data_IF_824546975470
#
_entry.id   IF_824546975470
#
_cell.length_a   1.000
_cell.length_b   1.000
_cell.length_c   1.000
_cell.angle_alpha   90.00
_cell.angle_beta   90.00
_cell.angle_gamma   90.00
#
_symmetry.space_group_name_H-M   'P 1'
#
loop_
_entity.id
_entity.type
_entity.pdbx_description
1 polymer ?
#
# COMPACT_ATOMS: atom_id res chain seq x y z
N UNK A 1 15.47 -62.13 -10.27
CA UNK A 1 16.99 -61.52 -11.03
C UNK A 1 16.81 -60.13 -10.11
N UNK A 2 17.82 -60.40 -9.19
CA UNK A 2 19.11 -59.28 -7.99
C UNK A 2 19.12 -57.71 -8.95
N UNK A 3 18.98 -56.54 -8.56
CA UNK A 3 19.96 -56.02 -7.53
C UNK A 3 19.31 -55.12 -6.50
N UNK A 4 18.77 -54.49 -5.21
CA UNK A 4 19.84 -54.36 -4.71
C UNK A 4 20.42 -52.41 -4.70
N UNK A 5 20.02 -51.89 -4.40
CA UNK A 5 20.36 -50.82 -2.92
C UNK A 5 20.67 -49.56 -3.36
N UNK A 6 20.70 -48.38 -2.88
CA UNK A 6 21.10 -47.36 -2.23
C UNK A 6 22.10 -46.12 -2.61
N UNK A 7 21.03 -44.98 -2.72
CA UNK A 7 21.91 -43.75 -2.02
C UNK A 7 20.50 -42.45 -1.84
N UNK A 8 20.17 -42.63 -0.54
CA UNK A 8 21.08 -41.63 0.52
C UNK A 8 21.42 -40.20 0.25
N UNK A 9 20.23 -39.37 0.37
CA UNK A 9 20.37 -38.03 0.08
C UNK A 9 19.27 -37.43 1.39
N UNK A 10 19.97 -37.35 2.79
CA UNK A 10 19.27 -37.06 3.96
C UNK A 10 18.74 -35.55 4.03
N UNK A 11 17.57 -34.76 4.46
CA UNK A 11 17.40 -33.59 4.39
C UNK A 11 18.27 -33.30 6.00
N UNK A 12 19.05 -32.06 5.54
CA UNK A 12 19.82 -31.50 6.92
C UNK A 12 19.40 -30.57 6.52
N UNK A 13 18.66 -30.01 7.00
CA UNK A 13 18.00 -28.35 7.61
C UNK A 13 19.31 -28.25 8.69
N UNK A 14 20.58 -27.16 8.17
CA UNK A 14 21.03 -26.96 9.49
C UNK A 14 20.98 -25.92 10.43
N UNK A 15 20.40 -26.49 11.98
CA UNK A 15 20.14 -25.44 12.91
C UNK A 15 21.16 -24.38 12.99
N UNK A 16 20.65 -23.43 13.29
CA UNK A 16 21.13 -22.29 13.72
C UNK A 16 20.46 -21.65 14.53
N UNK A 17 21.04 -22.38 15.88
CA UNK A 17 20.28 -21.15 17.30
C UNK A 17 21.04 -20.35 17.89
N UNK A 18 20.56 -19.16 18.34
CA UNK A 18 21.39 -18.23 18.86
C UNK A 18 20.78 -18.07 20.17
N UNK A 19 22.24 -17.94 20.76
CA UNK A 19 21.83 -18.15 22.42
C UNK A 19 20.89 -17.51 22.90
N UNK A 20 20.03 -17.81 23.39
CA UNK A 20 18.78 -16.95 24.69
C UNK A 20 19.84 -16.05 26.16
N UNK A 21 20.33 -15.80 26.06
CA UNK A 21 20.09 -14.68 27.41
C UNK A 21 19.24 -14.43 27.95
N UNK A 22 18.46 -14.77 29.02
CA UNK A 22 17.38 -14.26 29.72
C UNK A 22 17.17 -13.20 30.26
N UNK A 23 16.35 -12.43 29.26
CA UNK A 23 15.56 -11.09 30.01
C UNK A 23 14.00 -11.60 29.88
N UNK A 24 13.32 -11.93 31.42
CA UNK A 24 11.93 -11.97 31.79
C UNK A 24 11.50 -10.71 31.49
N UNK A 25 10.44 -11.05 30.52
CA UNK A 25 9.39 -9.68 30.55
C UNK A 25 8.09 -10.57 30.05
N UNK A 26 6.76 -10.72 30.79
CA UNK A 26 5.80 -11.17 30.47
C UNK A 26 5.64 -10.51 29.65
N UNK A 27 5.16 -10.99 28.15
CA UNK A 27 4.31 -10.56 27.32
C UNK A 27 2.93 -11.32 26.92
N UNK A 28 1.98 -10.97 27.77
CA UNK A 28 0.51 -11.05 27.72
C UNK A 28 -0.01 -11.92 26.33
N UNK A 29 -0.87 -12.56 26.05
CA UNK A 29 -1.48 -12.58 24.14
C UNK A 29 -2.50 -11.32 24.94
N UNK A 30 -2.47 -9.71 23.75
CA UNK A 30 -3.16 -8.98 23.73
C UNK A 30 -4.19 -9.12 22.80
N UNK A 31 -5.81 -9.66 23.54
CA UNK A 31 -7.43 -10.60 23.08
C UNK A 31 -7.44 -8.77 22.16
N UNK A 32 -7.59 -9.29 20.91
CA UNK A 32 -7.69 -8.29 20.14
C UNK A 32 -9.62 -8.15 19.96
N UNK A 33 -10.24 -6.72 21.40
CA UNK A 33 -11.35 -6.94 20.79
C UNK A 33 -11.41 -5.79 19.81
N UNK A 34 -13.10 -6.13 19.03
CA UNK A 34 -13.46 -5.31 18.15
C UNK A 34 -13.81 -4.32 18.47
N UNK A 35 -13.30 -2.80 18.39
CA UNK A 35 -13.67 -1.63 18.18
C UNK A 35 -14.37 -1.14 17.40
N UNK A 36 -16.12 -1.03 17.46
CA UNK A 36 -16.90 -0.56 16.26
C UNK A 36 -16.21 0.44 15.90
N UNK A 37 -15.82 0.71 14.79
CA UNK A 37 -15.35 1.78 14.09
C UNK A 37 -16.71 2.67 13.23
N UNK A 38 -17.03 3.37 13.96
CA UNK A 38 -17.98 4.55 13.36
C UNK A 38 -17.24 5.46 11.82
N UNK A 39 -18.03 5.02 10.82
CA UNK A 39 -17.78 5.99 9.51
C UNK A 39 -18.58 7.12 10.12
N UNK A 40 -17.78 8.08 10.29
CA UNK A 40 -18.10 9.17 9.68
C UNK A 40 -17.20 9.53 8.56
N UNK A 41 -18.20 9.60 7.45
CA UNK A 41 -18.01 9.97 6.30
C UNK A 41 -18.42 11.52 6.41
N UNK A 42 -16.85 12.32 6.86
CA UNK A 42 -17.00 13.89 6.54
C UNK A 42 -16.57 14.07 5.22
N UNK A 43 -17.73 14.31 4.60
CA UNK A 43 -17.37 14.86 3.36
C UNK A 43 -16.64 16.12 3.43
N UNK A 44 -14.96 15.93 2.46
CA UNK A 44 -14.23 17.28 2.77
C UNK A 44 -14.75 17.96 2.13
N UNK A 45 -15.04 19.26 2.42
CA UNK A 45 -15.68 20.09 1.88
C UNK A 45 -14.28 20.81 1.22
N UNK A 46 -14.26 21.17 -0.10
CA UNK A 46 -13.80 22.10 -1.11
C UNK A 46 -13.79 23.30 -0.17
N UNK A 47 -12.05 23.57 0.31
CA UNK A 47 -11.47 24.88 0.97
C UNK A 47 -11.43 25.53 -0.29
N UNK A 48 -12.50 26.75 -0.43
CA UNK A 48 -12.12 27.77 -0.97
C UNK A 48 -10.57 28.17 -0.52
N UNK A 49 -9.89 28.88 -0.66
CA UNK A 49 -8.56 29.63 0.21
C UNK A 49 -8.82 31.40 -0.45
N UNK A 50 -9.85 31.69 -0.10
CA UNK A 50 -10.26 33.04 0.33
C UNK A 50 -9.43 33.58 1.67
N UNK A 51 -8.22 33.31 1.31
CA UNK A 51 -7.62 33.93 2.62
C UNK A 51 -7.60 35.36 1.89
N UNK A 52 -7.78 36.45 3.18
CA UNK A 52 -7.56 38.01 3.16
C UNK A 52 -6.46 38.34 3.21
N UNK A 53 -5.78 38.73 2.12
CA UNK A 53 -4.20 39.43 1.93
C UNK A 53 -4.39 40.85 3.02
N UNK A 54 -4.08 40.12 4.36
CA UNK A 54 -3.46 41.90 5.41
C UNK A 54 -2.19 41.51 4.67
N UNK A 55 -2.21 42.57 3.95
CA UNK A 55 -0.49 43.39 4.27
C UNK A 55 -0.02 43.66 5.57
N UNK A 56 0.49 42.65 6.30
CA UNK A 56 1.44 43.12 7.03
C UNK A 56 2.98 43.75 5.94
N UNK A 57 3.26 44.60 5.79
CA UNK A 57 4.47 45.68 5.31
C UNK A 57 5.13 44.74 6.47
N UNK A 58 6.15 43.96 6.16
CA UNK A 58 7.49 43.19 6.63
C UNK A 58 8.50 43.68 6.21
N UNK A 59 8.98 45.00 6.60
CA UNK A 59 10.05 45.48 5.96
C UNK A 59 11.31 43.94 5.70
N UNK A 60 11.83 43.89 4.60
CA UNK A 60 12.27 42.74 4.26
C UNK A 60 13.12 43.63 3.17
N UNK A 61 14.34 44.17 4.15
CA UNK A 61 15.27 44.32 3.56
C UNK A 61 15.86 43.23 3.25
N UNK A 62 15.92 43.08 1.99
CA UNK A 62 16.61 42.05 1.46
C UNK A 62 18.23 43.08 0.86
N UNK A 63 18.67 42.87 2.01
CA UNK A 63 20.17 43.70 1.53
C UNK A 63 20.51 43.18 -0.08
N UNK A 64 20.33 44.55 -0.84
CA UNK A 64 21.19 44.33 -2.08
C UNK A 64 22.61 44.12 -2.05
N UNK A 65 23.13 42.86 -1.75
CA UNK A 65 24.53 43.16 -1.20
C UNK A 65 25.80 42.46 -2.39
N UNK A 66 26.33 43.35 -2.84
CA UNK A 66 27.38 43.51 -3.58
C UNK A 66 28.88 42.22 -3.36
N UNK A 67 29.30 42.27 -4.59
CA UNK A 67 30.43 41.06 -4.42
C UNK A 67 31.35 41.57 -3.54
N UNK A 68 31.64 41.51 -2.16
CA UNK A 68 32.65 42.04 -1.47
C UNK A 68 32.23 42.42 -0.22
N UNK A 69 30.88 42.85 -0.38
CA UNK A 69 30.02 43.14 0.92
C UNK A 69 29.75 41.56 2.20
N UNK A 70 29.43 42.48 3.50
CA UNK A 70 29.23 41.61 4.59
C UNK A 70 28.10 40.69 4.31
N UNK A 71 27.99 39.54 4.75
CA UNK A 71 26.37 38.89 4.31
C UNK A 71 25.65 39.27 5.86
N UNK A 72 24.33 39.15 4.81
CA UNK A 72 23.81 39.48 6.31
C UNK A 72 23.53 38.47 7.51
N UNK A 73 23.15 38.98 8.42
CA UNK A 73 23.54 38.85 10.04
C UNK A 73 22.69 37.29 10.18
N UNK A 74 21.51 36.29 9.23
CA UNK A 74 21.36 35.47 8.99
C UNK A 74 21.54 34.65 7.58
N UNK A 75 22.81 34.94 7.09
CA UNK A 75 23.19 34.43 6.43
C UNK A 75 23.51 32.55 6.93
N UNK A 76 23.73 32.56 7.77
CA UNK A 76 24.37 31.36 8.86
C UNK A 76 22.70 30.51 8.61
N UNK A 77 21.62 31.12 8.62
CA UNK A 77 20.46 30.01 8.77
C UNK A 77 20.10 29.85 7.24
N UNK A 78 20.53 29.97 6.37
CA UNK A 78 19.79 29.68 5.18
C UNK A 78 20.53 28.65 4.43
N UNK A 79 19.94 27.25 5.21
CA UNK A 79 20.01 26.06 4.77
C UNK A 79 19.22 25.30 3.48
N UNK A 80 20.19 24.47 2.84
CA UNK A 80 19.62 23.69 1.11
C UNK A 80 18.01 23.40 1.83
N UNK A 81 17.45 23.69 1.18
CA UNK A 81 15.79 23.19 0.90
C UNK A 81 15.72 21.67 0.54
N UNK A 82 15.13 20.97 1.23
CA UNK A 82 15.04 19.58 0.76
C UNK A 82 13.75 19.19 -0.48
N UNK A 83 13.78 18.91 -1.97
CA UNK A 83 13.02 18.66 -2.94
C UNK A 83 12.10 17.50 -2.14
N UNK A 84 10.87 17.76 -2.54
CA UNK A 84 10.07 17.03 -2.25
C UNK A 84 10.06 15.30 -2.67
N UNK A 85 10.73 15.74 -4.41
CA UNK A 85 11.11 14.67 -5.43
C UNK A 85 11.69 13.78 -5.42
N UNK A 86 13.01 13.61 -4.54
CA UNK A 86 13.74 13.25 -4.10
C UNK A 86 13.81 12.52 -2.47
N UNK A 87 12.25 12.29 -2.43
CA UNK A 87 11.59 11.73 -0.93
C UNK A 87 12.20 10.04 -0.87
N UNK A 88 12.73 9.78 -0.15
CA UNK A 88 13.06 8.29 -0.22
C UNK A 88 12.05 7.45 0.72
N UNK A 89 11.26 6.18 -0.46
CA UNK A 89 10.39 5.88 -0.15
C UNK A 89 10.49 4.39 -0.36
N UNK A 90 9.80 3.57 0.38
CA UNK A 90 9.82 1.70 -0.40
C UNK A 90 7.92 1.78 0.17
N UNK A 91 8.07 0.26 -0.94
CA UNK A 91 6.63 0.02 -1.23
C UNK A 91 6.75 -1.54 -1.42
N UNK A 92 5.15 -2.45 -1.62
CA UNK A 92 5.03 -3.91 -1.61
C UNK A 92 4.56 -3.70 -3.37
N UNK A 93 4.99 -4.80 -4.02
CA UNK A 93 4.66 -5.19 -5.30
C UNK A 93 3.71 -6.32 -4.76
N UNK A 94 2.07 -5.91 -4.78
CA UNK A 94 1.34 -7.40 -4.66
C UNK A 94 0.10 -7.15 -6.17
N UNK A 95 -0.54 -8.21 -6.63
CA UNK A 95 -1.48 -7.83 -7.09
C UNK A 95 -2.81 -7.96 -7.01
N UNK A 96 -3.75 -7.21 -6.63
CA UNK A 96 -5.16 -7.62 -5.98
C UNK A 96 -5.89 -9.01 -6.02
N UNK A 97 -5.40 -10.11 -6.99
CA UNK A 97 -6.10 -11.25 -7.02
C UNK A 97 -5.26 -12.09 -6.39
N UNK A 98 -4.31 -11.80 -5.45
CA UNK A 98 -3.99 -12.30 -4.55
C UNK A 98 -4.09 -12.09 -3.26
N UNK A 99 -5.06 -10.86 -3.18
CA UNK A 99 -6.46 -11.09 -1.91
C UNK A 99 -7.14 -12.26 -1.76
N UNK A 100 -6.92 -12.94 -0.41
CA UNK A 100 -7.57 -13.90 0.64
C UNK A 100 -9.49 -13.51 0.53
N UNK A 101 -9.90 -13.70 0.05
CA UNK A 101 -11.37 -13.32 0.03
C UNK A 101 -12.41 -14.61 0.23
N UNK A 102 -13.90 -14.45 0.34
CA UNK A 102 -14.57 -15.79 0.45
C UNK A 102 -15.08 -16.21 -1.48
N UNK A 103 -14.68 -14.94 -2.43
CA UNK A 103 -14.26 -15.32 -3.89
C UNK A 103 -13.31 -15.86 -4.18
N UNK A 104 -12.88 -17.13 -5.41
CA UNK A 104 -12.43 -17.67 -5.77
C UNK A 104 -11.11 -16.62 -6.29
N UNK A 105 -11.28 -14.84 -6.49
CA UNK A 105 -10.42 -14.24 -6.71
C UNK A 105 -10.29 -13.12 -5.98
N UNK A 106 -9.43 -12.59 -5.65
CA UNK A 106 -9.32 -11.15 -4.85
C UNK A 106 -9.58 -10.24 -5.83
N UNK A 107 -10.33 -9.03 -5.11
CA UNK A 107 -10.96 -8.21 -5.30
C UNK A 107 -10.37 -6.95 -4.38
N UNK A 108 -11.13 -5.45 -5.36
CA UNK A 108 -11.04 -4.52 -4.86
C UNK A 108 -12.03 -4.07 -3.84
N UNK A 109 -12.44 -4.79 -2.86
CA UNK A 109 -13.25 -4.49 -1.89
C UNK A 109 -12.39 -4.08 -0.71
N UNK A 110 -12.90 -4.66 0.64
CA UNK A 110 -12.75 -4.60 1.98
C UNK A 110 -10.82 -4.84 2.25
N UNK A 111 -10.55 -5.96 1.50
CA UNK A 111 -9.21 -6.71 1.76
C UNK A 111 -8.23 -5.50 1.14
N UNK A 112 -8.89 -4.88 0.21
CA UNK A 112 -7.93 -3.66 -0.60
C UNK A 112 -7.56 -2.74 0.41
N UNK A 113 -8.57 -1.90 0.80
CA UNK A 113 -8.68 -0.81 1.76
C UNK A 113 -7.50 -1.77 3.37
N UNK A 114 -7.96 -2.94 3.66
CA UNK A 114 -6.94 -3.24 5.39
C UNK A 114 -5.26 -3.44 4.47
N UNK A 115 -5.44 -3.69 3.37
CA UNK A 115 -3.89 -3.71 2.78
C UNK A 115 -3.21 -2.23 2.95
N UNK A 116 -3.95 -1.12 2.07
CA UNK A 116 -3.62 0.03 2.19
C UNK A 116 -3.40 0.44 3.97
N UNK A 117 -4.23 -0.14 4.91
CA UNK A 117 -4.05 0.62 6.13
C UNK A 117 -2.93 0.07 6.52
N UNK A 118 -2.77 -1.21 6.37
CA UNK A 118 -0.93 -1.91 6.67
C UNK A 118 -0.14 -1.49 6.23
N UNK A 119 0.06 -1.33 5.23
CA UNK A 119 1.12 -0.24 4.45
C UNK A 119 1.39 1.11 4.72
N UNK A 120 0.08 1.44 5.35
CA UNK A 120 0.27 2.64 6.39
C UNK A 120 1.05 2.90 7.54
N UNK A 121 0.93 1.48 7.76
CA UNK A 121 1.13 1.15 9.73
C UNK A 121 2.66 0.86 9.35
N UNK A 122 3.12 0.38 8.51
CA UNK A 122 4.68 -0.16 8.10
C UNK A 122 5.58 0.96 7.68
N UNK A 123 4.58 2.18 7.34
CA UNK A 123 5.66 3.46 6.73
C UNK A 123 5.87 3.12 4.87
N UNK A 124 5.47 2.29 4.69
CA UNK A 124 5.26 2.05 3.42
C UNK A 124 4.71 3.31 2.40
N UNK A 125 5.52 3.76 1.09
CA UNK A 125 4.37 4.69 0.62
C UNK A 125 4.04 4.84 -0.75
N UNK A 126 4.27 3.35 -0.82
CA UNK A 126 4.41 2.45 -2.62
C UNK A 126 3.51 1.42 -3.17
N UNK A 127 2.24 1.09 -3.59
CA UNK A 127 1.91 0.02 -3.70
C UNK A 127 2.17 0.20 -5.36
N UNK A 128 2.44 -1.15 -6.08
CA UNK A 128 2.76 -1.51 -7.30
C UNK A 128 2.25 -2.85 -7.44
N UNK A 129 1.55 -2.60 -8.68
CA UNK A 129 0.59 -4.05 -9.45
C UNK A 129 0.94 -4.20 -10.96
N UNK A 130 0.59 -4.97 -10.93
CA UNK A 130 0.56 -5.34 -12.85
C UNK A 130 -0.11 -4.89 -13.57
N UNK A 131 -0.76 -4.94 -14.78
CA UNK A 131 -1.49 -4.36 -15.47
C UNK A 131 -2.79 -4.95 -15.28
N UNK A 132 -3.90 -3.76 -14.93
CA UNK A 132 -4.80 -4.34 -14.78
C UNK A 132 -6.06 -4.13 -15.97
N UNK A 133 -5.78 -4.57 -17.13
CA UNK A 133 -6.38 -4.99 -18.42
C UNK A 133 -7.04 -6.53 -18.45
N UNK A 134 -7.97 -6.19 -19.00
CA UNK A 134 -8.37 -7.27 -19.06
C UNK A 134 -7.96 -8.57 -19.47
N UNK A 135 -7.86 -10.14 -19.12
CA UNK A 135 -6.66 -10.55 -19.58
C UNK A 135 -7.55 -11.45 -20.55
N UNK A 136 -6.31 -11.89 -21.93
CA UNK A 136 -6.63 -12.65 -22.78
C UNK A 136 -7.09 -13.97 -22.48
N UNK A 137 -8.04 -14.24 -23.31
CA UNK A 137 -9.28 -15.01 -23.10
C UNK A 137 -8.99 -16.60 -24.42
N UNK A 138 -7.26 -16.35 -24.74
CA UNK A 138 -7.36 -17.75 -25.32
C UNK A 138 -6.32 -18.78 -25.01
N UNK A 139 -6.95 -20.15 -25.06
CA UNK A 139 -6.24 -21.37 -24.44
C UNK A 139 -4.84 -21.24 -23.50
N UNK A 140 -4.06 -20.60 -24.66
CA UNK A 140 -1.95 -20.47 -24.34
C UNK A 140 -1.52 -19.46 -23.26
N UNK A 141 -3.10 -18.28 -23.16
CA UNK A 141 -2.53 -17.17 -22.05
C UNK A 141 -3.45 -16.84 -20.91
N UNK A 142 -4.47 -17.88 -20.82
CA UNK A 142 -5.52 -17.59 -19.75
C UNK A 142 -4.68 -16.84 -18.82
N UNK A 143 -5.28 -15.81 -18.15
CA UNK A 143 -5.21 -15.35 -16.70
C UNK A 143 -4.05 -14.46 -17.00
N UNK A 144 -3.26 -14.20 -18.11
CA UNK A 144 -2.31 -13.23 -18.18
C UNK A 144 -2.59 -11.49 -18.44
N UNK A 145 -2.04 -11.03 -17.33
CA UNK A 145 -1.76 -9.71 -17.10
C UNK A 145 -1.52 -8.65 -18.80
N UNK A 146 -0.22 -9.49 -19.04
CA UNK A 146 0.19 -8.47 -19.97
C UNK A 146 -0.35 -8.99 -21.27
N UNK A 147 -1.41 -9.89 -21.44
CA UNK A 147 -2.32 -9.89 -22.70
C UNK A 147 -3.36 -9.90 -22.54
N UNK A 148 -3.35 -8.45 -22.48
CA UNK A 148 -4.32 -7.69 -22.01
C UNK A 148 -5.49 -7.88 -23.74
N UNK A 149 -6.83 -7.68 -23.68
CA UNK A 149 -7.43 -7.61 -24.58
C UNK A 149 -7.36 -6.43 -25.16
N UNK A 150 -7.17 -5.16 -23.94
CA UNK A 150 -7.53 -3.56 -24.31
C UNK A 150 -6.85 -2.60 -23.67
N UNK A 151 -6.20 -2.00 -23.56
CA UNK A 151 -5.19 -1.30 -22.92
C UNK A 151 -5.54 -0.35 -21.67
N UNK A 152 -6.72 0.11 -21.65
CA UNK A 152 -7.60 0.93 -21.03
C UNK A 152 -8.61 0.34 -19.80
N UNK A 153 -9.50 -0.43 -20.59
CA UNK A 153 -10.47 -1.24 -19.76
C UNK A 153 -9.54 -1.46 -18.43
N UNK A 154 -10.23 -2.12 -16.92
CA UNK A 154 -10.36 -2.47 -16.10
C UNK A 154 -10.44 -3.77 -16.20
N UNK A 155 -9.93 -4.98 -15.31
CA UNK A 155 -10.49 -6.37 -15.32
C UNK A 155 -11.49 -6.65 -14.73
N UNK A 156 -12.43 -6.87 -14.98
CA UNK A 156 -13.88 -7.16 -14.19
C UNK A 156 -13.78 -7.81 -12.75
N UNK A 157 -12.97 -8.80 -13.35
CA UNK A 157 -12.80 -9.96 -12.13
C UNK A 157 -12.50 -9.25 -10.95
N UNK A 158 -11.95 -8.18 -10.97
CA UNK A 158 -11.64 -7.51 -9.60
C UNK A 158 -13.32 -6.62 -8.76
N UNK A 159 -13.86 -6.79 -9.07
CA UNK A 159 -15.05 -5.94 -8.84
C UNK A 159 -15.17 -6.47 -7.36
N UNK A 160 -15.24 -5.86 -6.36
CA UNK A 160 -15.79 -6.59 -5.05
C UNK A 160 -17.41 -6.91 -5.48
N UNK A 161 -18.28 -7.63 -5.12
CA UNK A 161 -19.40 -8.16 -5.26
C UNK A 161 -20.01 -7.61 -4.04
N UNK A 162 -19.33 -7.84 -2.65
CA UNK A 162 -20.16 -7.34 -1.65
C UNK A 162 -20.08 -5.78 -1.64
N UNK A 163 -19.21 -4.93 -2.64
CA UNK A 163 -19.44 -3.25 -2.84
C UNK A 163 -20.79 -3.02 -3.30
N UNK A 164 -20.91 -4.10 -4.47
CA UNK A 164 -22.02 -3.95 -5.65
C UNK A 164 -23.35 -4.63 -4.69
N UNK A 165 -23.58 -4.84 -3.65
CA UNK A 165 -24.52 -5.18 -2.86
C UNK A 165 -24.75 -3.96 -1.66
N UNK A 166 -23.60 -3.41 -1.07
CA UNK A 166 -23.71 -2.08 -0.45
C UNK A 166 -24.34 -0.92 -1.66
N UNK A 167 -24.17 -1.11 -2.93
CA UNK A 167 -24.75 0.08 -3.52
C UNK A 167 -25.98 -0.24 -4.19
N UNK A 168 -26.49 -1.15 -3.75
CA UNK A 168 -27.83 -1.58 -4.02
C UNK A 168 -28.05 -2.30 -5.46
N UNK A 169 -26.77 -2.52 -5.93
CA UNK A 169 -27.09 -3.01 -7.65
C UNK A 169 -27.09 -4.73 -7.83
N UNK A 170 -26.51 -5.37 -6.22
CA UNK A 170 -26.88 -7.00 -6.03
C UNK A 170 -27.65 -6.96 -4.70
N UNK A 171 -28.60 -8.16 -5.22
CA UNK A 171 -29.05 -8.80 -3.64
C UNK A 171 -27.88 -9.31 -2.82
N UNK A 172 -28.58 -10.20 -1.62
CA UNK A 172 -27.55 -10.67 -0.88
C UNK A 172 -27.76 -12.07 -0.74
N UNK A 173 -28.99 -12.56 -1.54
CA UNK A 173 -29.39 -13.61 -2.38
C UNK A 173 -28.70 -14.02 -3.69
N UNK A 174 -28.20 -12.98 -4.03
CA UNK A 174 -27.72 -13.45 -5.53
C UNK A 174 -26.14 -14.10 -5.20
N UNK A 175 -25.47 -13.35 -3.97
CA UNK A 175 -24.36 -14.29 -4.04
C UNK A 175 -23.65 -15.59 -4.14
N UNK A 176 -22.34 -15.58 -4.96
CA UNK A 176 -22.01 -16.79 -4.77
C UNK A 176 -21.76 -17.29 -3.53
N UNK A 177 -22.11 -18.79 -3.66
CA UNK A 177 -21.18 -19.38 -2.35
C UNK A 177 -20.19 -19.21 -1.95
N UNK A 178 -19.75 -18.69 -0.32
CA UNK A 178 -17.89 -18.59 -0.73
C UNK A 178 -17.58 -19.79 -0.49
N UNK A 179 -16.46 -20.16 -1.00
CA UNK A 179 -15.17 -20.93 -1.57
C UNK A 179 -14.66 -21.83 -0.20
#
# INVERSE_FOLDING_TARGET
>A
MALKLNSSLSLLISTLSPNLSSNSSSFSPFLFSPTHFQSKTKIIPFLQNNCPMKSAALSTHAAEVDIGDDLPFDYNDIFPKADLSERRRAGVMLHPTLFCGPHDIGDLGEKAFRFIDWLHEVGCSLWQVLPLVPPGRNANVEGSPYSGQDVNCGKTLLISVEELVKDGLLTKEELPKPV
#
